data_IF_260718125097
#
_entry.id   IF_260718125097
#
_cell.length_a   1.000
_cell.length_b   1.000
_cell.length_c   1.000
_cell.angle_alpha   90.00
_cell.angle_beta   90.00
_cell.angle_gamma   90.00
#
_symmetry.space_group_name_H-M   'P 1'
#
loop_
_entity.id
_entity.type
_entity.pdbx_description
1 polymer ?
#
# COMPACT_ATOMS: atom_id res chain seq x y z
N UNK A 1 6.53 13.45 -11.69
CA UNK A 1 7.01 12.15 -12.42
C UNK A 1 5.67 11.73 -13.05
N UNK A 2 4.66 11.77 -13.29
CA UNK A 2 3.49 10.24 -13.71
C UNK A 2 4.77 9.12 -14.22
N UNK A 3 4.53 7.95 -13.30
CA UNK A 3 4.88 6.82 -13.95
C UNK A 3 3.90 6.55 -15.21
N UNK A 4 4.86 6.12 -16.39
CA UNK A 4 3.95 5.33 -17.01
C UNK A 4 3.94 4.06 -17.17
N UNK A 5 3.33 3.40 -15.56
CA UNK A 5 3.30 1.85 -15.48
C UNK A 5 2.25 1.35 -14.65
N UNK A 6 0.47 2.50 -14.92
CA UNK A 6 -0.44 2.03 -14.66
C UNK A 6 -1.80 1.00 -15.37
N UNK A 7 -0.94 0.35 -16.35
CA UNK A 7 -1.58 -0.55 -17.31
C UNK A 7 -1.83 -2.10 -16.80
N UNK A 8 -2.90 -2.69 -16.63
CA UNK A 8 -2.79 -3.75 -16.69
C UNK A 8 -1.83 -4.50 -17.01
N UNK A 9 -1.20 -4.77 -18.24
CA UNK A 9 -0.52 -5.23 -19.31
C UNK A 9 0.79 -5.27 -18.60
N UNK A 10 0.91 -4.11 -18.51
CA UNK A 10 2.43 -3.71 -18.23
C UNK A 10 2.94 -4.42 -16.15
N UNK A 11 1.65 -4.59 -15.37
CA UNK A 11 1.42 -4.92 -14.32
C UNK A 11 1.92 -6.67 -14.16
N UNK A 12 0.91 -7.52 -15.40
CA UNK A 12 0.91 -8.50 -15.23
C UNK A 12 2.17 -8.88 -15.65
N UNK A 13 3.10 -8.54 -16.94
CA UNK A 13 3.86 -8.29 -17.17
C UNK A 13 5.51 -8.09 -16.16
N UNK A 14 5.37 -7.45 -15.54
CA UNK A 14 6.15 -7.35 -14.61
C UNK A 14 6.00 -8.15 -13.62
N UNK A 15 5.07 -8.72 -13.20
CA UNK A 15 5.24 -10.27 -12.13
C UNK A 15 5.90 -11.79 -12.78
N UNK A 16 5.36 -11.40 -14.04
CA UNK A 16 5.66 -12.92 -14.95
C UNK A 16 7.12 -12.89 -15.10
N UNK A 17 7.41 -11.86 -15.57
CA UNK A 17 9.20 -11.70 -15.87
C UNK A 17 10.01 -11.72 -14.31
N UNK A 18 9.26 -11.30 -13.19
CA UNK A 18 10.06 -12.00 -12.04
C UNK A 18 9.51 -12.85 -11.38
N UNK A 19 8.71 -13.67 -11.73
CA UNK A 19 8.76 -15.43 -11.58
C UNK A 19 9.43 -15.91 -12.22
N UNK A 20 9.47 -15.32 -13.58
CA UNK A 20 10.60 -16.65 -14.89
C UNK A 20 12.32 -16.14 -14.66
N UNK A 21 12.77 -14.86 -13.89
CA UNK A 21 14.08 -14.81 -13.23
C UNK A 21 14.03 -15.49 -12.09
N UNK A 22 12.83 -15.65 -11.26
CA UNK A 22 12.84 -15.90 -9.76
C UNK A 22 13.37 -17.88 -9.80
N UNK A 23 12.67 -17.95 -10.81
CA UNK A 23 12.36 -19.82 -10.87
C UNK A 23 13.48 -19.91 -12.41
N UNK A 24 14.41 -19.64 -13.27
CA UNK A 24 15.08 -19.27 -14.31
C UNK A 24 14.08 -20.21 -15.45
N UNK A 25 12.58 -19.31 -15.29
CA UNK A 25 11.45 -20.02 -16.39
C UNK A 25 11.71 -18.96 -17.57
N UNK A 26 10.73 -19.62 -18.76
CA UNK A 26 10.68 -18.67 -20.19
C UNK A 26 9.41 -18.55 -20.48
N UNK A 27 9.22 -17.36 -20.84
CA UNK A 27 7.72 -16.80 -21.13
C UNK A 27 7.38 -16.72 -22.39
N UNK A 28 6.58 -17.30 -23.14
CA UNK A 28 5.80 -16.39 -24.46
C UNK A 28 5.15 -15.62 -24.74
N UNK A 29 5.48 -14.92 -25.50
CA UNK A 29 4.53 -13.65 -25.76
C UNK A 29 3.79 -13.34 -25.74
N UNK A 30 2.98 -12.97 -25.15
CA UNK A 30 1.27 -12.93 -25.38
C UNK A 30 0.69 -11.58 -25.66
N UNK A 31 0.19 -11.31 -26.59
CA UNK A 31 0.06 -9.88 -27.15
C UNK A 31 -1.50 -9.43 -26.23
N UNK A 32 -2.35 -10.42 -25.34
CA UNK A 32 -3.06 -9.44 -24.82
C UNK A 32 -3.12 -9.56 -23.40
N UNK A 33 -3.77 -9.19 -22.40
CA UNK A 33 -4.27 -9.32 -21.18
C UNK A 33 -4.89 -10.68 -20.39
N UNK A 34 -5.66 -11.43 -21.68
CA UNK A 34 -6.03 -12.21 -21.12
C UNK A 34 -5.40 -14.26 -21.47
N UNK A 35 -4.42 -13.57 -22.37
CA UNK A 35 -3.68 -14.84 -22.37
C UNK A 35 -2.29 -14.82 -21.35
N UNK A 36 -2.06 -12.75 -20.90
CA UNK A 36 -1.08 -13.48 -19.90
C UNK A 36 -1.58 -13.62 -18.71
N UNK A 37 -2.37 -13.51 -18.58
CA UNK A 37 -3.37 -14.21 -17.00
C UNK A 37 -3.63 -15.41 -17.70
N UNK A 38 -3.52 -15.72 -18.37
CA UNK A 38 -3.96 -17.58 -18.50
C UNK A 38 -2.42 -18.43 -18.61
N UNK A 39 -1.82 -17.76 -18.86
CA UNK A 39 0.16 -17.97 -18.79
C UNK A 39 0.41 -18.26 -17.53
N UNK A 40 0.10 -17.14 -16.58
CA UNK A 40 0.26 -16.99 -15.61
C UNK A 40 0.17 -18.23 -14.49
N UNK A 41 -1.47 -18.29 -14.98
CA UNK A 41 -1.83 -19.43 -14.23
C UNK A 41 -1.81 -20.78 -14.51
N UNK A 42 -2.10 -21.01 -15.65
CA UNK A 42 -1.61 -22.37 -16.12
C UNK A 42 -0.16 -22.90 -16.32
N UNK A 43 0.72 -21.84 -16.42
CA UNK A 43 2.11 -22.31 -17.18
C UNK A 43 3.45 -21.83 -15.46
N UNK A 44 3.11 -20.61 -15.23
CA UNK A 44 4.59 -20.34 -14.92
C UNK A 44 3.94 -20.53 -12.91
N UNK A 45 2.71 -20.67 -12.83
CA UNK A 45 2.44 -20.98 -11.40
C UNK A 45 2.59 -22.07 -11.05
N UNK A 46 1.85 -23.25 -12.04
CA UNK A 46 2.05 -24.81 -11.95
C UNK A 46 3.87 -24.83 -12.06
N UNK A 47 4.45 -24.35 -12.38
CA UNK A 47 6.46 -24.90 -12.53
C UNK A 47 6.68 -24.49 -11.37
N UNK A 48 6.42 -23.34 -10.24
CA UNK A 48 6.88 -23.32 -8.53
C UNK A 48 6.43 -24.52 -8.30
N UNK A 49 7.85 -25.13 -7.25
CA UNK A 49 8.03 -26.27 -6.71
C UNK A 49 7.47 -26.03 -5.62
N UNK A 50 6.43 -27.41 -5.07
CA UNK A 50 5.72 -27.47 -4.12
C UNK A 50 6.37 -27.23 -2.54
N UNK A 51 7.58 -26.79 -2.61
CA UNK A 51 8.26 -27.10 -1.49
C UNK A 51 8.81 -25.52 -1.44
N UNK A 52 8.25 -24.74 -2.21
CA UNK A 52 8.40 -23.20 -1.46
C UNK A 52 6.97 -22.44 -1.98
N UNK A 53 7.19 -21.45 -1.04
CA UNK A 53 6.37 -20.17 -1.29
C UNK A 53 6.50 -19.07 -1.85
N UNK A 54 5.48 -18.83 -3.16
CA UNK A 54 5.82 -17.51 -3.31
C UNK A 54 4.35 -16.44 -3.28
N UNK A 55 4.97 -15.27 -2.61
CA UNK A 55 4.12 -14.51 -2.08
C UNK A 55 3.91 -13.37 -3.57
N UNK A 56 3.17 -12.92 -3.57
CA UNK A 56 3.11 -11.31 -4.71
C UNK A 56 2.23 -10.76 -4.40
N UNK A 57 2.72 -9.08 -3.77
CA UNK A 57 2.29 -8.33 -3.26
C UNK A 57 2.12 -6.91 -4.54
N UNK A 58 0.39 -6.87 -4.42
CA UNK A 58 0.46 -6.07 -5.61
C UNK A 58 -0.10 -4.77 -4.32
N UNK A 59 0.65 -3.71 -5.15
CA UNK A 59 0.24 -2.46 -3.78
C UNK A 59 -0.16 -1.27 -4.43
N UNK A 60 -1.38 -0.61 -4.18
CA UNK A 60 -2.02 0.30 -4.42
C UNK A 60 -2.54 -0.03 -5.64
N UNK A 61 -3.36 -1.00 -5.87
CA UNK A 61 -3.93 -1.33 -7.30
C UNK A 61 -5.39 -0.03 -8.02
N UNK A 62 -5.87 0.57 -6.91
CA UNK A 62 -6.16 2.33 -7.08
C UNK A 62 -5.65 2.88 -7.68
N UNK A 63 -4.24 2.63 -8.06
CA UNK A 63 -3.41 3.89 -9.46
C UNK A 63 -3.36 3.44 -10.48
N UNK A 64 -4.01 1.83 -10.47
CA UNK A 64 -4.13 1.91 -12.33
C UNK A 64 -5.02 2.29 -12.99
N UNK A 65 -4.75 2.21 -14.03
CA UNK A 65 -6.18 2.80 -14.82
C UNK A 65 -7.20 2.21 -14.33
N UNK A 66 -8.61 3.40 -15.22
CA UNK A 66 -9.79 2.73 -14.96
C UNK A 66 -10.25 1.22 -14.94
N UNK A 67 -9.82 0.59 -16.34
CA UNK A 67 -9.89 -0.68 -16.71
C UNK A 67 -9.61 -1.79 -15.99
N UNK A 68 -8.84 -1.85 -14.88
CA UNK A 68 -7.89 -2.24 -14.09
C UNK A 68 -8.93 -2.33 -12.61
N UNK A 69 -10.06 -1.33 -12.31
CA UNK A 69 -11.17 -1.52 -11.36
C UNK A 69 -12.15 -2.76 -11.45
N UNK A 70 -12.08 -3.69 -12.21
CA UNK A 70 -13.26 -4.35 -12.47
C UNK A 70 -12.80 -6.13 -11.80
N UNK A 71 -10.99 -5.62 -11.66
CA UNK A 71 -10.46 -7.10 -11.01
C UNK A 71 -10.48 -8.32 -11.77
N UNK A 72 -11.00 -8.27 -12.72
CA UNK A 72 -10.68 -9.66 -13.55
C UNK A 72 -9.91 -10.11 -14.29
N UNK A 73 -8.74 -8.83 -14.23
CA UNK A 73 -7.48 -9.34 -14.93
C UNK A 73 -6.25 -10.34 -14.15
N UNK A 74 -6.62 -10.00 -12.79
CA UNK A 74 -6.09 -10.49 -11.63
C UNK A 74 -6.41 -12.29 -11.74
N UNK A 75 -5.31 -12.76 -11.41
CA UNK A 75 -5.54 -14.55 -11.63
C UNK A 75 -6.86 -15.05 -10.92
N UNK A 76 -7.60 -16.02 -11.20
CA UNK A 76 -8.13 -16.91 -10.27
C UNK A 76 -7.94 -18.16 -9.89
N UNK A 77 -6.82 -18.57 -10.27
CA UNK A 77 -6.55 -19.77 -9.58
C UNK A 77 -4.72 -19.26 -9.47
N UNK A 78 -5.06 -19.74 -8.06
CA UNK A 78 -3.55 -20.03 -7.37
C UNK A 78 -3.34 -21.42 -7.17
N UNK A 79 -2.18 -22.20 -7.46
CA UNK A 79 -1.80 -23.35 -6.49
C UNK A 79 -1.54 -23.15 -4.66
N UNK A 80 -1.83 -24.24 -4.26
CA UNK A 80 -1.47 -24.11 -2.53
C UNK A 80 -0.38 -23.67 -1.97
N UNK A 81 1.00 -23.81 -2.33
CA UNK A 81 1.99 -22.96 -2.24
C UNK A 81 2.09 -21.30 -2.58
N UNK A 82 1.10 -21.19 -3.48
CA UNK A 82 1.46 -19.36 -3.81
C UNK A 82 0.24 -18.57 -3.60
N UNK A 83 0.23 -17.23 -3.05
CA UNK A 83 -0.75 -15.98 -2.53
C UNK A 83 -0.40 -15.27 -3.10
N UNK A 84 -1.64 -14.51 -2.71
CA UNK A 84 -2.21 -13.31 -3.66
C UNK A 84 -1.90 -12.24 -2.33
N UNK A 85 -1.66 -10.78 -2.27
CA UNK A 85 -2.00 -10.00 -1.40
C UNK A 85 -2.18 -8.75 -2.03
N UNK A 86 -3.48 -7.83 -2.17
CA UNK A 86 -3.84 -6.67 -2.70
C UNK A 86 -3.57 -5.90 -2.08
N UNK A 87 -3.56 -4.73 -1.89
CA UNK A 87 -3.79 -3.07 -1.45
C UNK A 87 -4.67 -2.44 -2.36
N UNK A 88 -5.79 -1.85 -1.35
CA UNK A 88 -6.72 -1.12 -2.11
C UNK A 88 -7.00 0.62 -1.47
N UNK A 89 -7.28 1.12 -1.40
CA UNK A 89 -8.48 2.08 -0.92
C UNK A 89 -9.94 1.42 -1.08
N UNK A 90 -10.50 1.74 0.60
CA UNK A 90 -11.35 1.27 0.50
C UNK A 90 -13.40 1.76 -0.53
N UNK A 91 -13.01 3.01 -0.45
CA UNK A 91 -13.99 3.77 -1.05
C UNK A 91 -13.76 4.42 -2.65
N UNK A 92 -12.67 3.53 -3.09
CA UNK A 92 -12.21 3.95 -4.62
C UNK A 92 -12.67 3.22 -5.82
N UNK A 93 -13.38 3.58 -6.82
CA UNK A 93 -13.66 2.47 -7.67
C UNK A 93 -14.25 1.27 -8.09
N UNK A 94 -14.95 0.99 -6.54
CA UNK A 94 -15.24 -0.02 -6.46
C UNK A 94 -14.70 -0.76 -6.42
N UNK A 95 -13.18 -1.33 -6.37
CA UNK A 95 -12.10 -2.32 -6.76
C UNK A 95 -12.46 -3.46 -5.15
N UNK A 96 -12.97 -2.42 -4.15
CA UNK A 96 -12.92 -3.61 -2.79
C UNK A 96 -14.50 -4.68 -3.12
N UNK A 97 -15.28 -4.52 -3.66
CA UNK A 97 -16.68 -4.95 -3.90
C UNK A 97 -16.16 -5.76 -5.21
N UNK A 98 -15.43 -5.67 -6.14
CA UNK A 98 -15.27 -6.32 -7.34
C UNK A 98 -13.99 -7.70 -6.85
N UNK A 99 -13.53 -7.16 -5.48
CA UNK A 99 -12.29 -8.08 -5.14
C UNK A 99 -13.21 -9.09 -3.92
N UNK A 100 -13.99 -8.74 -3.58
CA UNK A 100 -14.79 -9.31 -2.88
C UNK A 100 -15.71 -10.02 -3.73
N UNK A 101 -16.21 -10.14 -4.62
CA UNK A 101 -17.03 -10.61 -5.70
C UNK A 101 -15.84 -11.48 -6.03
N UNK A 102 -15.07 -11.38 -6.66
CA UNK A 102 -13.61 -12.43 -6.67
C UNK A 102 -13.60 -13.58 -6.09
N UNK A 103 -12.95 -13.19 -4.74
CA UNK A 103 -12.78 -14.39 -3.74
C UNK A 103 -14.11 -14.94 -3.20
N UNK A 104 -15.00 -14.88 -3.54
CA UNK A 104 -16.79 -15.18 -3.24
C UNK A 104 -16.80 -14.86 -1.90
N UNK A 105 -16.64 -13.44 -1.40
CA UNK A 105 -16.57 -13.51 0.08
C UNK A 105 -18.24 -13.47 0.13
N UNK A 106 -18.65 -13.47 1.34
CA UNK A 106 -19.66 -14.40 1.98
C UNK A 106 -19.80 -13.42 3.45
N UNK A 107 -20.08 -12.53 3.99
CA UNK A 107 -20.00 -12.05 5.10
C UNK A 107 -20.72 -12.87 6.18
N UNK A 108 -21.86 -13.71 5.76
CA UNK A 108 -21.79 -14.92 6.86
C UNK A 108 -21.19 -16.47 7.11
N UNK A 109 -20.33 -16.58 6.23
CA UNK A 109 -19.46 -17.83 6.36
C UNK A 109 -17.98 -16.95 7.39
N UNK A 110 -18.55 -17.38 8.43
CA UNK A 110 -17.43 -16.95 9.72
C UNK A 110 -16.34 -17.71 9.66
N UNK A 111 -16.41 -18.50 8.95
CA UNK A 111 -14.63 -19.63 9.07
C UNK A 111 -13.81 -19.26 8.10
N UNK A 112 -14.12 -18.42 7.18
CA UNK A 112 -13.66 -18.27 5.75
C UNK A 112 -13.36 -16.47 5.82
N UNK A 113 -13.81 -16.01 6.60
CA UNK A 113 -13.59 -14.45 6.04
C UNK A 113 -12.58 -13.08 6.98
N UNK A 114 -12.49 -13.95 8.32
CA UNK A 114 -11.53 -12.88 9.01
C UNK A 114 -10.47 -12.89 8.65
N UNK A 115 -9.01 -13.71 7.83
CA UNK A 115 -8.76 -13.78 7.38
C UNK A 115 -8.01 -13.23 5.69
N UNK A 116 -9.19 -12.88 4.97
CA UNK A 116 -8.83 -12.37 4.36
C UNK A 116 -9.05 -10.47 3.46
N UNK A 117 -9.74 -10.15 4.34
CA UNK A 117 -9.43 -8.65 4.49
C UNK A 117 -8.68 -7.75 5.72
N UNK A 118 -7.91 -7.42 5.82
CA UNK A 118 -7.49 -6.91 6.47
C UNK A 118 -7.49 -5.28 6.38
N UNK A 119 -8.18 -4.68 7.66
CA UNK A 119 -8.40 -3.16 7.65
C UNK A 119 -7.46 -2.57 8.25
N UNK A 120 -6.15 -1.41 7.16
CA UNK A 120 -5.98 -0.81 8.08
C UNK A 120 -6.39 0.70 8.70
N UNK A 121 -6.31 0.44 9.78
CA UNK A 121 -7.30 1.04 11.57
C UNK A 121 -5.76 2.52 11.58
N UNK A 122 -6.74 3.63 11.82
CA UNK A 122 -5.65 4.30 12.18
C UNK A 122 -5.26 4.23 13.28
N UNK A 123 -3.82 4.72 14.31
CA UNK A 123 -3.45 4.36 15.58
C UNK A 123 -4.40 4.65 16.60
N UNK A 124 -4.85 4.09 17.96
CA UNK A 124 -4.95 4.25 18.67
C UNK A 124 -4.14 5.39 19.38
N UNK A 125 -4.36 5.97 20.01
CA UNK A 125 -4.03 7.25 21.01
C UNK A 125 -3.00 6.52 21.73
N UNK A 126 -2.85 5.59 22.39
CA UNK A 126 -1.92 4.77 23.12
C UNK A 126 -0.39 4.39 22.65
N UNK A 127 -0.86 3.71 21.16
CA UNK A 127 0.28 3.65 20.42
C UNK A 127 0.77 4.44 19.70
N UNK A 128 -0.48 5.96 19.54
CA UNK A 128 0.31 7.26 19.04
C UNK A 128 1.60 7.19 20.19
N UNK A 129 1.32 7.51 21.39
CA UNK A 129 2.64 7.71 22.47
C UNK A 129 3.52 6.54 22.27
N UNK A 130 3.55 5.84 22.34
CA UNK A 130 4.27 4.50 22.47
C UNK A 130 5.53 5.20 21.32
N UNK A 131 4.68 4.93 19.95
CA UNK A 131 5.68 4.58 18.61
C UNK A 131 6.16 5.95 18.54
N UNK A 132 5.61 7.32 18.95
CA UNK A 132 6.19 8.48 18.27
C UNK A 132 7.01 8.87 19.86
N UNK A 133 7.08 8.71 20.86
CA UNK A 133 7.95 9.00 21.89
C UNK A 133 9.86 8.23 21.56
N UNK A 134 9.30 6.60 21.17
CA UNK A 134 10.45 5.53 20.50
C UNK A 134 11.23 6.70 19.10
N UNK A 135 10.33 7.14 18.26
CA UNK A 135 10.90 8.06 17.39
C UNK A 135 12.04 8.93 17.68
N UNK A 136 11.28 9.53 18.73
CA UNK A 136 12.34 10.94 19.25
C UNK A 136 13.12 10.53 20.07
N UNK A 137 13.35 9.77 20.90
CA UNK A 137 14.40 8.85 21.66
C UNK A 137 15.40 8.68 20.75
N UNK A 138 15.28 8.04 19.50
CA UNK A 138 15.86 7.83 18.63
C UNK A 138 16.58 8.89 17.92
N UNK A 139 16.09 9.84 17.93
CA UNK A 139 16.69 11.04 17.15
C UNK A 139 17.09 12.39 18.58
N UNK A 140 16.94 11.70 19.62
CA UNK A 140 17.46 12.56 21.11
C UNK A 140 17.11 13.83 20.79
N UNK A 141 15.19 14.02 20.38
CA UNK A 141 14.34 14.55 20.53
C UNK A 141 12.98 14.78 21.51
N UNK A 142 12.58 16.15 22.08
CA UNK A 142 11.56 16.20 23.06
C UNK A 142 10.32 15.99 22.17
N UNK A 143 9.97 15.68 22.99
CA UNK A 143 7.78 15.08 22.70
C UNK A 143 7.57 16.38 22.66
N UNK A 144 6.75 17.12 21.55
CA UNK A 144 5.68 17.88 21.07
C UNK A 144 4.60 17.29 21.23
N UNK A 145 4.16 16.61 22.56
CA UNK A 145 2.82 16.81 23.22
C UNK A 145 1.37 17.17 22.19
N UNK A 146 1.78 18.86 22.57
CA UNK A 146 0.63 19.63 21.76
C UNK A 146 0.45 19.55 20.60
N UNK A 147 1.02 18.84 19.48
CA UNK A 147 1.04 18.29 18.33
C UNK A 147 -0.26 16.94 18.10
N UNK A 148 -0.39 16.61 18.77
CA UNK A 148 -0.94 15.27 19.25
C UNK A 148 -2.71 14.46 20.10
N UNK A 149 -2.28 15.90 20.71
CA UNK A 149 -3.13 15.85 21.72
C UNK A 149 -4.60 16.49 21.13
N UNK A 150 -4.47 17.22 19.82
CA UNK A 150 -5.89 17.67 19.63
C UNK A 150 -6.77 16.51 18.69
N UNK A 151 -6.29 15.66 18.46
CA UNK A 151 -6.63 14.49 17.17
C UNK A 151 -7.40 13.20 17.76
N UNK A 152 -8.17 13.27 16.98
CA UNK A 152 -9.29 11.80 17.18
C UNK A 152 -8.94 10.45 16.24
N UNK A 153 -8.14 10.93 15.41
CA UNK A 153 -7.88 9.73 14.11
C UNK A 153 -6.29 10.22 13.53
N UNK A 154 -5.22 9.57 14.00
CA UNK A 154 -4.04 9.46 13.71
C UNK A 154 -3.88 8.18 12.58
N UNK A 155 -3.32 8.73 11.44
CA UNK A 155 -2.82 7.49 10.60
C UNK A 155 -1.32 7.57 10.76
N UNK A 156 -0.90 6.40 10.61
CA UNK A 156 0.54 6.44 10.55
C UNK A 156 1.70 6.97 9.54
N UNK A 157 1.11 7.54 8.01
CA UNK A 157 1.29 8.13 7.29
C UNK A 157 1.71 9.60 7.48
N UNK A 158 1.01 10.46 8.11
CA UNK A 158 0.33 11.49 9.01
C UNK A 158 1.34 11.64 10.04
N UNK A 159 1.49 10.87 10.78
CA UNK A 159 2.53 10.83 11.80
C UNK A 159 3.86 10.42 11.83
N UNK A 160 4.48 9.93 10.69
CA UNK A 160 5.30 9.93 10.12
C UNK A 160 5.64 11.26 9.44
N UNK A 161 4.65 11.58 8.53
CA UNK A 161 5.31 13.29 8.30
C UNK A 161 5.45 14.32 9.23
N UNK A 162 4.55 14.36 10.39
CA UNK A 162 4.80 15.02 11.23
C UNK A 162 6.10 14.89 12.16
N UNK A 163 6.80 13.49 12.22
CA UNK A 163 8.26 13.65 12.73
C UNK A 163 9.10 13.40 12.10
N UNK A 164 8.96 13.38 10.35
CA UNK A 164 10.09 14.11 9.91
C UNK A 164 9.95 15.66 9.48
N UNK A 165 8.98 16.38 9.51
CA UNK A 165 8.89 18.04 9.82
C UNK A 165 9.64 17.74 11.36
N UNK A 166 9.37 17.70 12.13
CA UNK A 166 10.12 17.82 13.34
C UNK A 166 11.78 17.55 13.69
N UNK A 167 11.56 16.47 13.17
CA UNK A 167 13.59 16.10 12.99
C UNK A 167 14.39 16.93 12.25
N UNK A 168 14.05 18.06 11.39
CA UNK A 168 14.50 18.76 10.51
C UNK A 168 14.57 20.01 11.43
N UNK A 169 14.09 20.29 12.40
CA UNK A 169 14.28 21.75 13.33
C UNK A 169 15.59 21.65 13.92
N UNK A 170 16.04 23.24 13.91
CA UNK A 170 16.49 23.40 15.02
C UNK A 170 16.16 23.72 16.11
N UNK A 171 16.97 23.53 17.15
CA UNK A 171 16.58 23.68 18.73
C UNK A 171 15.92 25.16 19.12
N UNK A 172 16.39 25.95 18.39
CA UNK A 172 15.67 27.84 18.07
C UNK A 172 14.62 27.79 17.07
N UNK A 173 14.18 26.48 16.44
CA UNK A 173 12.84 26.55 15.55
C UNK A 173 11.09 26.48 16.33
N UNK A 174 10.82 27.82 16.72
CA UNK A 174 9.62 27.86 17.54
C UNK A 174 8.29 26.81 16.64
N UNK A 175 7.46 26.13 17.50
CA UNK A 175 5.85 25.63 16.73
C UNK A 175 5.84 26.84 16.16
N UNK A 176 5.38 27.44 14.21
CA UNK A 176 4.84 28.13 13.55
C UNK A 176 3.28 27.80 14.00
N UNK A 177 2.39 28.69 13.28
CA UNK A 177 1.01 28.56 13.48
C UNK A 177 0.36 27.82 12.59
N UNK A 178 0.97 27.69 11.63
CA UNK A 178 1.19 26.27 10.11
C UNK A 178 1.21 25.33 10.96
N UNK A 179 2.02 24.96 11.78
CA UNK A 179 2.12 23.33 12.33
C UNK A 179 0.60 22.92 13.05
N UNK A 180 0.59 23.76 13.73
CA UNK A 180 -0.79 23.53 14.67
C UNK A 180 -1.80 23.26 13.89
N UNK A 181 -2.16 23.62 12.34
CA UNK A 181 -3.19 23.74 11.51
C UNK A 181 -2.70 22.56 10.52
N UNK A 182 -2.46 21.53 10.73
CA UNK A 182 -1.96 20.65 9.94
C UNK A 182 -2.93 19.45 10.46
N UNK A 183 -4.02 18.98 9.44
CA UNK A 183 -5.10 17.28 10.72
C UNK A 183 -5.19 16.98 9.25
N UNK A 184 -4.72 16.67 8.29
CA UNK A 184 -4.67 15.14 7.89
C UNK A 184 -2.87 15.10 6.86
N UNK A 185 -2.96 14.11 6.31
CA UNK A 185 -1.54 14.15 5.67
C UNK A 185 -1.22 14.87 4.27
N UNK A 186 -2.42 15.42 3.79
CA UNK A 186 -2.26 15.93 2.54
C UNK A 186 -1.53 17.67 3.03
N UNK A 187 -1.41 18.12 4.43
CA UNK A 187 -1.74 19.24 5.03
C UNK A 187 0.11 19.44 4.84
N UNK A 188 0.68 17.90 6.04
CA UNK A 188 1.89 17.90 5.63
C UNK A 188 2.43 17.73 5.06
N UNK A 189 2.04 17.56 3.84
CA UNK A 189 2.47 17.37 2.60
C UNK A 189 2.63 18.50 1.99
N UNK A 190 1.50 19.61 1.93
CA UNK A 190 1.71 20.76 1.40
C UNK A 190 2.12 21.59 2.06
N UNK A 191 2.60 21.74 3.70
CA UNK A 191 3.42 22.43 3.90
C UNK A 191 5.19 22.00 3.94
N UNK A 192 5.03 20.91 3.40
CA UNK A 192 6.44 20.32 2.98
C UNK A 192 7.47 20.85 1.86
N UNK A 193 6.06 21.09 0.96
CA UNK A 193 6.16 21.50 -0.66
C UNK A 193 6.50 23.14 -0.59
N UNK A 194 6.08 23.49 0.50
CA UNK A 194 6.43 24.80 0.65
C UNK A 194 7.28 25.70 1.13
N UNK A 195 8.04 24.35 2.02
CA UNK A 195 9.41 24.76 2.69
C UNK A 195 10.29 24.51 1.75
N UNK A 196 10.35 23.74 0.81
CA UNK A 196 10.93 23.65 -0.44
C UNK A 196 11.24 24.42 -1.33
N UNK A 197 9.95 25.14 -1.56
CA UNK A 197 9.70 26.20 -2.74
C UNK A 197 10.63 27.44 -1.79
N UNK A 198 10.41 27.53 -1.00
CA UNK A 198 11.02 29.01 -0.04
C UNK A 198 12.74 28.56 0.19
N UNK A 199 13.35 27.34 0.09
CA UNK A 199 14.84 27.33 0.37
C UNK A 199 15.05 27.26 -1.44
N UNK A 200 14.58 27.52 -2.25
CA UNK A 200 14.63 27.02 -3.65
C UNK A 200 14.78 28.89 -4.33
#
# INVERSE_FOLDING_TARGET
TTCPSSTIRKTLLSISQQICKLYNLSMDICPDILQLRHQLETTLFLKIPENEYLIILLDSIDQLETDAYDCQWLPKFFPKNVKCIVSTLPDHGDILSNLKIIINYDPLSIENTQNLLVLVVPFEASTVDIVFNNWLQMKQRSFIRQLMEVRTEILPLFMKLIFDIISTWHSYDSIDDQLKTLYHADDCIRYLFNQLQKKT
#
